data_IF_802511379677
#
_entry.id   IF_802511379677
#
_cell.length_a   1.000
_cell.length_b   1.000
_cell.length_c   1.000
_cell.angle_alpha   90.00
_cell.angle_beta   90.00
_cell.angle_gamma   90.00
#
_symmetry.space_group_name_H-M   'P 1'
#
loop_
_entity.id
_entity.type
_entity.pdbx_description
1 polymer ?
#
# COMPACT_ATOMS: atom_id res chain seq x y z
N UNK A 1 5.14 -40.03 -32.27
CA UNK A 1 4.69 -39.23 -31.06
C UNK A 1 5.08 -39.52 -29.68
N UNK A 2 6.44 -38.71 -28.97
CA UNK A 2 6.55 -39.17 -28.16
C UNK A 2 6.18 -37.98 -27.09
N UNK A 3 5.11 -38.62 -26.15
CA UNK A 3 4.57 -37.74 -25.23
C UNK A 3 5.88 -37.29 -24.16
N UNK A 4 5.95 -35.91 -24.02
CA UNK A 4 6.69 -35.26 -22.75
C UNK A 4 5.94 -35.84 -21.71
N UNK A 5 6.23 -36.08 -20.77
CA UNK A 5 5.70 -36.30 -19.41
C UNK A 5 6.51 -35.43 -18.74
N UNK A 6 5.55 -33.78 -18.85
CA UNK A 6 5.92 -33.25 -17.17
C UNK A 6 6.05 -33.54 -15.97
N UNK A 7 6.63 -33.92 -15.25
CA UNK A 7 7.12 -34.24 -14.15
C UNK A 7 6.97 -32.84 -13.22
N UNK A 8 5.18 -33.04 -12.76
CA UNK A 8 5.09 -32.00 -11.76
C UNK A 8 5.98 -32.43 -10.39
N UNK A 9 7.16 -32.20 -10.25
CA UNK A 9 8.04 -31.98 -8.92
C UNK A 9 6.61 -31.45 -8.10
N UNK A 10 6.49 -32.69 -7.27
CA UNK A 10 6.13 -32.89 -5.66
C UNK A 10 6.34 -31.33 -4.84
N UNK A 11 5.01 -30.85 -4.91
CA UNK A 11 5.21 -29.79 -3.68
C UNK A 11 5.27 -30.33 -2.56
N UNK A 12 6.27 -30.47 -1.56
CA UNK A 12 6.15 -30.82 -0.49
C UNK A 12 5.51 -29.76 0.31
N UNK A 13 4.65 -30.28 1.08
CA UNK A 13 3.56 -30.09 2.00
C UNK A 13 4.65 -29.22 2.50
N UNK A 14 4.25 -27.72 3.43
CA UNK A 14 5.50 -27.18 4.16
C UNK A 14 4.83 -27.79 5.52
N UNK A 15 5.96 -28.49 6.40
CA UNK A 15 5.99 -28.72 7.61
C UNK A 15 5.92 -27.73 8.54
N UNK A 16 4.82 -27.80 9.14
CA UNK A 16 4.60 -26.85 10.75
C UNK A 16 5.55 -26.62 11.03
N UNK A 17 6.45 -26.17 11.18
CA UNK A 17 7.75 -25.65 11.74
C UNK A 17 7.27 -24.23 12.91
N UNK A 18 6.99 -24.70 14.15
CA UNK A 18 6.46 -23.47 14.88
C UNK A 18 7.96 -22.40 14.20
N UNK A 19 6.93 -21.30 14.10
CA UNK A 19 6.93 -20.23 13.83
C UNK A 19 8.01 -19.33 15.06
N UNK A 20 9.20 -19.06 15.05
CA UNK A 20 9.74 -17.82 15.73
C UNK A 20 9.87 -17.18 14.76
N UNK A 21 9.22 -16.07 14.81
CA UNK A 21 8.76 -14.92 14.48
C UNK A 21 10.03 -14.23 12.96
N UNK A 22 10.26 -15.74 12.39
CA UNK A 22 11.03 -14.90 10.80
C UNK A 22 9.82 -14.28 9.89
N UNK A 23 9.95 -13.14 9.54
CA UNK A 23 9.29 -12.29 8.70
C UNK A 23 9.25 -12.47 7.27
N UNK A 24 8.84 -13.45 7.28
CA UNK A 24 9.02 -14.41 5.57
C UNK A 24 9.00 -13.35 4.68
N UNK A 25 8.29 -12.20 4.74
CA UNK A 25 8.13 -10.93 3.66
C UNK A 25 9.71 -10.53 3.76
N UNK A 26 10.11 -10.16 4.80
CA UNK A 26 11.06 -9.05 4.74
C UNK A 26 12.20 -10.00 4.70
N UNK A 27 12.70 -11.61 4.33
CA UNK A 27 13.62 -12.53 3.73
C UNK A 27 13.45 -12.61 2.24
N UNK A 28 12.09 -12.66 1.99
CA UNK A 28 11.98 -12.62 0.36
C UNK A 28 11.88 -11.40 -0.70
N UNK A 29 12.14 -10.25 0.45
CA UNK A 29 12.40 -8.89 0.06
C UNK A 29 13.79 -8.33 -0.33
N UNK A 30 14.32 -9.16 0.55
CA UNK A 30 16.09 -9.18 0.63
C UNK A 30 16.54 -10.16 -0.49
N UNK A 31 15.90 -10.84 -0.30
CA UNK A 31 16.04 -12.66 -1.42
C UNK A 31 15.50 -11.83 -3.18
N UNK A 32 14.65 -11.55 -3.32
CA UNK A 32 14.40 -10.92 -4.70
C UNK A 32 14.23 -9.62 -4.99
N UNK A 33 14.39 -8.77 -4.18
CA UNK A 33 14.85 -7.71 -4.64
C UNK A 33 16.03 -7.70 -5.35
N UNK A 34 16.15 -6.42 -6.90
CA UNK A 34 16.67 -6.68 -8.15
C UNK A 34 17.68 -6.26 -7.67
N UNK A 35 18.03 -5.33 -6.54
CA UNK A 35 19.59 -4.46 -6.15
C UNK A 35 20.32 -5.67 -5.33
N UNK A 36 20.74 -6.89 -6.06
CA UNK A 36 21.57 -7.84 -5.54
C UNK A 36 23.19 -6.98 -5.91
N UNK A 37 23.13 -6.75 -6.64
CA UNK A 37 24.50 -6.16 -7.13
C UNK A 37 24.96 -4.60 -7.33
N UNK A 38 25.91 -4.23 -6.52
CA UNK A 38 26.69 -2.74 -6.20
C UNK A 38 26.90 -2.09 -7.60
N UNK A 39 26.08 -2.66 -8.60
CA UNK A 39 26.42 -1.78 -10.29
C UNK A 39 25.71 -0.72 -10.46
N UNK A 40 25.56 0.21 -9.88
CA UNK A 40 24.58 1.23 -9.64
C UNK A 40 25.25 2.64 -8.86
N UNK A 41 26.27 2.21 -8.03
CA UNK A 41 26.75 3.24 -6.78
C UNK A 41 25.33 3.74 -5.72
N UNK A 42 24.56 2.61 -5.71
CA UNK A 42 23.30 3.02 -4.34
C UNK A 42 23.57 2.26 -2.80
N UNK A 43 24.07 2.98 -2.20
CA UNK A 43 24.10 2.70 -1.01
C UNK A 43 23.27 3.06 0.17
N UNK A 44 22.89 2.50 1.14
CA UNK A 44 21.60 2.85 2.14
C UNK A 44 21.39 4.00 2.59
N UNK A 45 22.69 4.77 2.98
CA UNK A 45 22.53 5.72 3.18
C UNK A 45 21.87 7.20 1.68
N UNK A 46 22.21 6.64 0.79
CA UNK A 46 21.90 7.50 -0.60
C UNK A 46 20.18 7.50 -0.49
N UNK A 47 20.03 6.43 -0.13
CA UNK A 47 18.21 6.25 -0.18
C UNK A 47 17.58 6.18 0.97
N UNK A 48 18.31 6.35 2.35
CA UNK A 48 17.95 7.22 3.26
C UNK A 48 17.47 8.56 3.38
N UNK A 49 18.82 9.38 2.39
CA UNK A 49 18.80 10.60 2.13
C UNK A 49 18.00 11.26 1.00
N UNK A 50 17.41 10.51 0.18
CA UNK A 50 16.50 10.41 -0.84
C UNK A 50 15.00 10.47 -0.31
N UNK A 51 14.80 9.12 0.56
CA UNK A 51 13.13 8.91 1.52
C UNK A 51 13.06 10.01 2.80
N UNK A 52 14.09 10.24 3.55
CA UNK A 52 13.71 11.02 4.43
C UNK A 52 13.36 12.57 4.46
N UNK A 53 13.41 13.06 3.24
CA UNK A 53 12.51 14.47 3.24
C UNK A 53 11.33 14.05 2.93
N UNK A 54 10.84 13.66 2.44
CA UNK A 54 9.32 13.01 2.37
C UNK A 54 8.59 11.93 2.96
N UNK A 55 9.42 10.85 3.58
CA UNK A 55 8.40 10.11 4.71
C UNK A 55 8.75 10.30 6.25
N UNK A 56 9.93 10.87 6.17
CA UNK A 56 10.33 11.27 7.91
C UNK A 56 11.92 10.37 8.06
N UNK A 57 12.86 11.29 8.49
CA UNK A 57 14.08 10.30 8.96
C UNK A 57 14.00 9.13 10.18
N UNK A 58 12.73 9.35 11.30
CA UNK A 58 12.34 8.45 11.81
C UNK A 58 11.41 6.85 11.70
N UNK A 59 10.96 6.99 10.53
CA UNK A 59 10.80 5.70 10.13
C UNK A 59 11.89 4.95 8.89
N UNK A 60 13.02 5.48 9.16
CA UNK A 60 13.85 4.86 8.39
C UNK A 60 14.74 3.97 9.11
N UNK A 61 14.76 3.38 10.44
CA UNK A 61 15.41 2.58 10.95
C UNK A 61 17.04 2.01 9.97
N UNK A 62 17.90 2.40 10.53
CA UNK A 62 19.03 1.66 10.03
C UNK A 62 19.21 0.50 10.30
N UNK A 63 18.95 0.07 11.50
CA UNK A 63 18.83 -1.40 12.18
C UNK A 63 18.19 -2.49 11.38
N UNK A 64 17.16 -1.41 10.95
CA UNK A 64 16.01 -2.58 10.97
C UNK A 64 15.61 -3.09 9.15
N UNK A 65 16.13 -1.66 8.32
CA UNK A 65 15.87 -1.80 7.15
C UNK A 65 17.22 -1.93 6.48
N UNK A 66 17.13 -2.98 5.57
CA UNK A 66 18.54 -3.66 4.75
C UNK A 66 18.61 -2.61 3.11
N UNK A 67 19.60 -2.67 2.77
CA UNK A 67 19.73 -1.86 1.58
C UNK A 67 18.35 -2.43 0.30
N UNK A 68 17.83 -3.57 0.39
CA UNK A 68 17.06 -3.95 -0.36
C UNK A 68 15.71 -3.40 -0.20
N UNK A 69 15.56 -3.69 1.32
CA UNK A 69 13.97 -3.34 2.32
C UNK A 69 14.15 -1.78 1.72
N UNK A 70 14.93 -0.40 1.58
CA UNK A 70 14.93 0.53 1.49
C UNK A 70 15.04 0.43 -0.34
N UNK A 71 15.18 -0.10 -0.97
CA UNK A 71 14.82 -0.34 -2.58
C UNK A 71 13.82 -0.56 -2.64
N UNK A 72 12.86 -1.33 -1.84
CA UNK A 72 11.44 -1.37 -2.10
C UNK A 72 11.05 -0.66 -1.72
N UNK A 73 11.01 0.24 -0.49
CA UNK A 73 10.28 1.07 -0.14
C UNK A 73 10.61 2.33 -1.12
N UNK A 74 11.36 2.70 -1.53
CA UNK A 74 11.88 3.58 -2.51
C UNK A 74 10.57 3.44 -3.93
N UNK A 75 11.20 2.34 -4.17
CA UNK A 75 10.10 2.13 -5.56
C UNK A 75 8.58 2.06 -5.67
N UNK A 76 8.47 1.41 -4.30
CA UNK A 76 6.60 1.88 -3.91
C UNK A 76 6.37 3.48 -3.73
N UNK A 77 7.02 4.41 -3.40
CA UNK A 77 7.27 5.47 -3.33
C UNK A 77 6.97 6.43 -4.75
N UNK A 78 7.87 5.82 -5.49
CA UNK A 78 8.01 6.61 -7.03
C UNK A 78 7.09 6.22 -7.82
N UNK A 79 6.21 5.11 -7.34
CA UNK A 79 5.29 4.32 -8.69
C UNK A 79 4.17 5.14 -7.87
N UNK A 80 3.57 5.17 -6.56
CA UNK A 80 2.72 6.10 -6.00
C UNK A 80 2.93 7.49 -5.88
N UNK A 81 4.00 7.75 -6.20
CA UNK A 81 3.91 9.62 -6.36
C UNK A 81 3.59 9.76 -7.67
N UNK A 82 3.78 8.54 -8.39
CA UNK A 82 3.81 8.84 -9.76
C UNK A 82 2.12 8.60 -10.73
N UNK A 83 1.47 7.96 -9.50
CA UNK A 83 0.28 7.64 -9.47
C UNK A 83 -0.47 9.13 -8.88
N UNK A 84 0.08 9.93 -7.70
CA UNK A 84 -0.70 10.78 -7.12
C UNK A 84 -0.91 12.31 -8.68
N UNK A 85 0.45 11.96 -9.20
CA UNK A 85 0.35 13.12 -10.11
C UNK A 85 -0.59 13.12 -11.27
N UNK A 86 -0.58 11.83 -11.67
CA UNK A 86 -1.42 11.82 -12.48
C UNK A 86 -2.77 11.40 -12.27
N UNK A 87 -2.84 11.87 -11.21
CA UNK A 87 -4.43 12.43 -10.52
C UNK A 87 -5.07 10.92 -10.28
N UNK A 88 -4.21 10.08 -10.43
CA UNK A 88 -5.10 8.08 -9.87
C UNK A 88 -4.74 7.74 -8.58
N UNK A 89 -5.70 6.96 -8.34
CA UNK A 89 -5.98 6.74 -6.80
C UNK A 89 -4.64 5.85 -6.41
N UNK A 90 -4.22 6.13 -5.32
CA UNK A 90 -3.22 4.79 -4.40
C UNK A 90 -3.06 3.62 -4.33
N UNK A 91 -2.80 2.79 -4.42
CA UNK A 91 -2.75 1.46 -4.54
C UNK A 91 -2.53 0.57 -3.12
N UNK A 92 -1.81 1.68 -2.18
CA UNK A 92 -1.24 1.38 -1.06
C UNK A 92 -1.91 0.23 -0.10
N UNK A 93 -3.41 0.67 -0.29
CA UNK A 93 -3.89 -0.59 0.51
C UNK A 93 -3.78 -1.87 0.27
N UNK A 94 -3.25 -2.21 -1.12
CA UNK A 94 -3.09 -3.16 -1.83
C UNK A 94 -1.66 -3.78 -1.06
N UNK A 95 -0.70 -3.05 -0.74
CA UNK A 95 0.49 -3.60 0.01
C UNK A 95 -0.24 -3.98 1.51
N UNK A 96 -0.68 -3.14 1.93
CA UNK A 96 -1.05 -3.77 3.57
C UNK A 96 -2.00 -4.63 3.58
N UNK A 97 -3.00 -5.24 2.15
CA UNK A 97 -3.79 -6.42 2.29
C UNK A 97 -2.44 -8.25 2.27
N UNK A 98 -1.01 -7.62 1.97
CA UNK A 98 -0.32 -8.98 1.93
C UNK A 98 0.04 -9.29 3.21
N UNK A 99 -0.20 -10.15 3.83
CA UNK A 99 -0.14 -11.09 5.43
C UNK A 99 1.11 -11.01 5.96
N UNK A 100 2.30 -10.73 5.50
CA UNK A 100 3.81 -10.58 6.12
C UNK A 100 3.91 -9.13 6.64
N UNK A 101 3.31 -8.18 5.81
CA UNK A 101 3.29 -6.62 6.14
C UNK A 101 3.35 -6.27 7.79
N UNK A 102 2.07 -6.67 8.04
CA UNK A 102 1.80 -6.12 9.52
C UNK A 102 3.16 -6.74 10.60
N UNK A 103 3.77 -7.79 10.38
CA UNK A 103 5.12 -8.17 10.85
C UNK A 103 6.87 -7.39 10.43
N UNK A 104 6.43 -7.06 9.25
CA UNK A 104 7.34 -6.29 8.54
C UNK A 104 8.58 -5.21 9.08
N UNK A 105 9.23 -5.02 8.77
CA UNK A 105 10.24 -4.13 9.23
C UNK A 105 9.82 -2.45 7.98
N UNK A 106 9.11 -3.10 7.11
CA UNK A 106 8.57 -2.19 6.26
C UNK A 106 7.85 -1.56 6.18
N UNK A 107 6.67 -1.80 7.03
CA UNK A 107 5.43 -1.49 7.91
C UNK A 107 5.39 -0.14 8.01
N UNK A 108 5.99 0.76 8.45
CA UNK A 108 5.86 1.82 8.93
C UNK A 108 6.42 2.57 7.91
N UNK A 109 7.62 2.81 7.53
CA UNK A 109 7.92 3.28 5.60
C UNK A 109 6.84 3.34 5.01
N UNK A 110 5.83 2.12 4.88
CA UNK A 110 5.20 1.87 3.71
C UNK A 110 3.85 2.50 4.31
N UNK A 111 3.40 3.17 5.78
CA UNK A 111 2.50 3.85 5.82
C UNK A 111 2.74 4.95 5.46
N UNK A 112 4.26 5.56 6.23
CA UNK A 112 4.29 7.11 5.27
C UNK A 112 4.34 7.38 4.00
N UNK A 113 4.49 6.30 3.29
CA UNK A 113 5.06 6.70 1.82
C UNK A 113 3.14 6.87 1.29
N UNK A 114 2.44 5.78 2.33
CA UNK A 114 0.69 5.74 1.59
C UNK A 114 0.18 7.50 1.97
N UNK A 115 0.55 7.52 3.32
CA UNK A 115 -0.23 8.90 3.60
C UNK A 115 0.28 10.18 2.85
N UNK A 116 1.48 10.27 2.23
CA UNK A 116 2.32 11.00 1.80
C UNK A 116 1.76 11.47 0.26
N UNK A 117 1.82 10.33 -0.18
CA UNK A 117 1.23 10.09 -1.78
C UNK A 117 -0.43 9.98 -1.88
N UNK A 118 -1.27 9.64 -0.83
CA UNK A 118 -2.43 10.01 -0.79
C UNK A 118 -2.99 11.47 -0.31
N UNK A 119 -2.00 12.55 0.49
CA UNK A 119 -1.90 13.90 0.83
C UNK A 119 -1.56 14.31 -1.08
N UNK A 120 -0.88 13.96 -1.63
CA UNK A 120 -0.58 14.50 -3.08
C UNK A 120 -1.40 14.39 -3.89
N UNK A 121 -2.13 12.87 -3.57
CA UNK A 121 -3.44 12.98 -4.31
C UNK A 121 -4.65 13.60 -4.63
N UNK A 122 -4.61 13.81 -3.22
CA UNK A 122 -5.84 14.45 -2.67
C UNK A 122 -5.80 16.63 -3.08
N UNK A 123 -4.54 17.15 -3.69
CA UNK A 123 -4.31 18.24 -3.45
C UNK A 123 -4.16 18.32 -5.10
N UNK A 124 -3.73 16.88 -5.86
CA UNK A 124 -3.76 17.14 -7.15
C UNK A 124 -5.43 17.12 -8.06
N UNK A 125 -6.14 16.33 -7.30
CA UNK A 125 -7.69 16.27 -7.84
C UNK A 125 -8.41 17.68 -7.32
N UNK A 126 -8.13 18.20 -6.03
CA UNK A 126 -8.35 19.69 -5.91
C UNK A 126 -8.52 21.09 -6.29
N UNK A 127 -7.03 20.60 -7.12
CA UNK A 127 -6.61 21.22 -8.32
C UNK A 127 -7.35 21.72 -9.71
N UNK A 128 -8.13 20.39 -9.98
CA UNK A 128 -8.90 20.26 -11.52
C UNK A 128 -10.43 19.65 -11.08
N UNK A 129 -11.07 20.30 -9.97
CA UNK A 129 -12.34 20.43 -9.76
C UNK A 129 -13.10 20.48 -10.35
N UNK A 130 -12.89 21.19 -11.66
CA UNK A 130 -13.68 21.37 -12.58
C UNK A 130 -13.77 20.25 -14.06
N UNK A 131 -13.42 19.47 -13.38
CA UNK A 131 -14.03 18.52 -14.44
C UNK A 131 -14.75 17.04 -13.63
N UNK A 132 -15.76 16.48 -14.46
CA UNK A 132 -16.79 15.50 -14.13
C UNK A 132 -15.83 14.30 -14.06
N UNK A 133 -15.05 14.36 -14.66
CA UNK A 133 -13.97 12.47 -14.87
C UNK A 133 -13.11 13.24 -13.61
N UNK A 134 -12.87 13.69 -13.11
CA UNK A 134 -12.23 14.06 -11.73
C UNK A 134 -13.47 13.60 -10.36
N UNK A 135 -14.59 14.42 -10.09
CA UNK A 135 -15.79 13.94 -9.61
C UNK A 135 -15.68 12.35 -9.55
N UNK A 136 -15.60 11.97 -10.14
CA UNK A 136 -16.03 10.09 -10.64
C UNK A 136 -15.70 9.27 -10.04
N UNK A 137 -13.71 10.07 -10.83
CA UNK A 137 -12.36 8.93 -9.91
C UNK A 137 -12.38 9.14 -8.30
N UNK A 138 -12.93 10.28 -7.74
CA UNK A 138 -13.18 10.60 -6.24
C UNK A 138 -13.81 9.94 -5.67
N UNK A 139 -15.21 10.18 -6.13
CA UNK A 139 -16.43 9.36 -5.43
C UNK A 139 -16.13 7.24 -5.59
N UNK A 140 -15.34 7.23 -6.83
CA UNK A 140 -14.84 5.74 -6.71
C UNK A 140 -13.80 5.47 -6.11
N UNK A 141 -12.74 6.55 -5.30
CA UNK A 141 -11.74 6.36 -4.43
C UNK A 141 -12.83 6.04 -3.45
N UNK A 142 -13.35 6.85 -3.12
CA UNK A 142 -14.05 7.30 -1.54
C UNK A 142 -14.76 5.81 -1.13
N UNK A 143 -15.54 5.24 -2.14
CA UNK A 143 -16.29 3.59 -2.20
C UNK A 143 -15.28 2.78 -1.88
N UNK A 144 -13.77 2.61 -2.56
CA UNK A 144 -13.26 1.88 -2.36
C UNK A 144 -12.87 1.77 -0.92
N UNK A 145 -12.49 3.01 -0.18
CA UNK A 145 -11.78 3.88 0.70
C UNK A 145 -12.96 2.53 1.84
N UNK A 146 -14.13 3.27 1.46
CA UNK A 146 -15.62 2.36 2.41
C UNK A 146 -15.21 0.87 2.93
N UNK A 147 -15.16 0.50 1.97
CA UNK A 147 -15.26 -1.06 1.47
C UNK A 147 -13.85 -1.07 2.33
N UNK A 148 -12.63 -1.13 2.20
CA UNK A 148 -11.35 -0.93 2.89
C UNK A 148 -11.43 -1.41 4.33
N UNK A 149 -12.49 -0.23 5.05
CA UNK A 149 -12.86 -0.21 6.20
C UNK A 149 -13.07 -1.67 6.95
N UNK A 150 -13.98 -2.37 6.19
CA UNK A 150 -14.66 -3.39 6.60
C UNK A 150 -13.74 -4.67 6.02
N UNK A 151 -12.52 -4.33 5.58
CA UNK A 151 -11.24 -5.40 5.09
C UNK A 151 -10.96 -6.82 6.50
N UNK A 152 -10.90 -7.69 6.40
CA UNK A 152 -10.20 -8.41 7.14
C UNK A 152 -9.16 -8.20 8.00
N UNK A 153 -7.75 -8.01 7.25
CA UNK A 153 -6.46 -7.10 7.91
C UNK A 153 -6.89 -6.42 8.92
N UNK A 154 -6.15 -5.77 9.83
CA UNK A 154 -6.45 -5.12 10.48
C UNK A 154 -5.85 -3.90 9.59
N UNK A 155 -4.17 -3.67 9.31
CA UNK A 155 -3.42 -2.77 8.69
C UNK A 155 -4.38 -2.72 7.30
N UNK A 156 -4.90 -2.79 6.59
CA UNK A 156 -5.98 -2.41 5.13
C UNK A 156 -6.95 -1.21 6.36
N UNK A 157 -7.91 -1.89 7.46
CA UNK A 157 -8.85 -0.97 8.11
C UNK A 157 -8.08 0.44 8.71
N UNK A 158 -6.73 0.48 9.21
CA UNK A 158 -6.50 1.21 9.86
C UNK A 158 -5.91 2.36 8.97
N UNK A 159 -5.25 2.29 7.81
CA UNK A 159 -4.77 2.47 6.76
C UNK A 159 -6.18 3.23 5.48
N UNK A 160 -7.10 2.50 5.72
CA UNK A 160 -8.10 2.97 5.15
C UNK A 160 -8.89 3.84 5.96
N UNK A 161 -9.15 3.85 7.44
CA UNK A 161 -9.60 4.92 8.48
C UNK A 161 -8.86 6.22 8.17
N UNK A 162 -7.52 6.29 8.13
CA UNK A 162 -6.45 7.50 8.01
C UNK A 162 -6.65 8.37 6.57
N UNK A 163 -6.71 7.04 5.35
CA UNK A 163 -7.60 8.29 4.15
C UNK A 163 -8.98 8.72 4.16
N UNK A 164 -9.66 7.72 5.30
CA UNK A 164 -11.13 8.76 5.62
C UNK A 164 -11.17 9.87 6.35
N UNK A 165 -10.09 9.88 7.34
CA UNK A 165 -9.93 10.94 7.80
C UNK A 165 -9.50 12.51 7.69
N UNK A 166 -8.97 11.67 5.83
CA UNK A 166 -8.21 13.30 5.54
C UNK A 166 -9.16 13.44 4.00
N UNK A 167 -9.80 12.73 3.45
CA UNK A 167 -10.42 12.23 2.44
C UNK A 167 -12.24 13.32 2.78
N UNK A 168 -12.38 13.39 4.20
CA UNK A 168 -13.93 13.81 4.00
C UNK A 168 -13.52 15.27 4.65
N UNK A 169 -13.02 15.57 5.27
CA UNK A 169 -12.93 16.99 5.18
C UNK A 169 -12.39 17.87 3.78
N UNK A 170 -11.55 17.04 3.23
CA UNK A 170 -11.14 17.57 2.17
C UNK A 170 -12.33 17.62 0.85
N UNK A 171 -12.92 16.82 0.63
CA UNK A 171 -14.26 16.38 0.50
C UNK A 171 -15.59 16.34 1.05
N UNK A 172 -16.34 16.88 1.39
CA UNK A 172 -17.26 16.46 2.21
C UNK A 172 -18.73 16.04 1.21
N UNK A 173 -19.05 16.91 0.25
CA UNK A 173 -19.64 16.64 -0.68
C UNK A 173 -20.07 15.26 -1.03
N UNK A 174 -18.32 14.77 -1.46
CA UNK A 174 -18.74 12.78 -1.89
C UNK A 174 -19.45 12.48 -1.03
N UNK A 175 -19.72 12.25 0.36
CA UNK A 175 -20.13 11.83 1.46
C UNK A 175 -21.95 11.92 1.30
N UNK A 176 -22.44 12.91 0.52
CA UNK A 176 -23.55 13.37 0.20
C UNK A 176 -24.50 12.68 -1.36
N UNK A 177 -23.16 12.06 -1.87
CA UNK A 177 -23.74 11.96 -3.24
C UNK A 177 -24.22 10.32 -2.99
N UNK A 178 -25.26 9.55 -4.08
CA UNK A 178 -26.12 8.77 -3.78
C UNK A 178 -25.26 7.72 -3.85
N UNK A 179 -23.85 7.19 -4.99
CA UNK A 179 -23.78 6.07 -5.20
C UNK A 179 -22.71 6.06 -3.85
N UNK A 180 -21.91 6.72 -3.00
CA UNK A 180 -21.14 7.31 -1.89
C UNK A 180 -22.60 6.78 -0.64
N UNK A 181 -23.29 7.48 -0.89
CA UNK A 181 -24.10 7.11 0.52
C UNK A 181 -24.90 5.46 0.38
N UNK A 182 -25.28 5.22 -0.76
CA UNK A 182 -25.57 3.20 -1.00
C UNK A 182 -24.93 2.34 -0.74
N UNK A 183 -23.53 2.87 -0.70
CA UNK A 183 -22.00 1.74 -0.24
C UNK A 183 -22.24 1.37 1.24
N UNK A 184 -22.51 2.91 2.23
CA UNK A 184 -22.38 2.87 3.30
C UNK A 184 -23.50 2.59 3.83
N UNK A 185 -24.59 2.67 2.86
CA UNK A 185 -25.72 1.99 3.80
C UNK A 185 -26.07 0.29 3.39
N UNK A 186 -25.15 -0.03 2.23
CA UNK A 186 -24.71 -1.35 2.16
C UNK A 186 -23.73 -2.19 3.54
N UNK A 187 -22.64 -1.53 3.55
CA UNK A 187 -21.73 -1.54 4.81
C UNK A 187 -22.02 -1.85 6.13
N UNK A 188 -23.09 -0.90 6.21
CA UNK A 188 -23.83 -0.75 7.82
C UNK A 188 -24.72 -2.12 7.34
N UNK A 189 -25.86 -2.52 6.18
CA UNK A 189 -26.19 -3.80 6.46
C UNK A 189 -25.78 -4.78 6.43
N UNK A 190 -24.14 -5.38 6.03
CA UNK A 190 -24.23 -5.90 6.32
C UNK A 190 -22.96 -6.18 7.35
N UNK A 191 -22.98 -5.31 8.05
CA UNK A 191 -22.23 -5.48 9.67
C UNK A 191 -22.80 -5.75 10.63
N UNK A 192 -24.53 -5.09 10.47
CA UNK A 192 -25.71 -5.52 11.27
C UNK A 192 -25.84 -6.50 11.50
N UNK A 193 -25.84 -7.64 10.59
CA UNK A 193 -26.08 -9.10 10.58
C UNK A 193 -25.50 -10.19 11.09
N UNK A 194 -24.20 -9.61 11.41
CA UNK A 194 -23.44 -10.98 11.67
C UNK A 194 -23.26 -10.09 13.55
#
# INVERSE_FOLDING_TARGET
RRQRQMCIRDSKTPTLIPTSARNYLDDDIDTYTVMKHDTLGVTPESLRQALSPIIGARVLDPRALSLARLAFVYAVLQVEWRRAACGRPSMALCYFAHAGVAASSVLAPLRAVAERTFSAFLVHVAERTESHTADECLANEARNILVATCHLRTAVREEAHAYLERLVPAFPWLFARSDVVATMLELTSLVGRG
#
